data_IF_146318990872
#
_entry.id   IF_146318990872
#
_cell.length_a   1.000
_cell.length_b   1.000
_cell.length_c   1.000
_cell.angle_alpha   90.00
_cell.angle_beta   90.00
_cell.angle_gamma   90.00
#
_symmetry.space_group_name_H-M   'P 1'
#
loop_
_entity.id
_entity.type
_entity.pdbx_description
1 polymer ?
2 non-polymer ?
3 non-polymer ?
4 non-polymer ?
5 non-polymer ?
6 non-polymer ?
7 non-polymer ?
8 non-polymer ?
9 water ?
#
# COMPACT_ATOMS: atom_id res chain seq x y z
N UNK A 2 9.37 -17.90 1.12
CA UNK A 2 8.72 -18.71 2.12
C UNK A 2 8.40 -20.01 1.45
N UNK A 3 7.94 -21.03 2.26
CA UNK A 3 7.64 -22.26 1.54
C UNK A 3 6.40 -22.03 0.73
N UNK A 4 6.30 -22.72 -0.39
CA UNK A 4 5.17 -22.61 -1.27
C UNK A 4 4.55 -23.98 -1.21
N UNK A 5 3.34 -24.14 -1.71
CA UNK A 5 2.74 -25.45 -1.73
C UNK A 5 3.60 -26.22 -2.69
N UNK A 6 3.96 -27.44 -2.34
CA UNK A 6 4.79 -28.26 -3.18
C UNK A 6 3.93 -29.26 -3.89
N UNK A 7 2.93 -28.75 -4.55
CA UNK A 7 1.95 -29.54 -5.31
C UNK A 7 1.08 -28.53 -5.99
N UNK A 8 0.58 -28.87 -7.15
CA UNK A 8 -0.28 -27.94 -7.84
C UNK A 8 -1.80 -28.22 -7.66
N UNK A 9 -2.15 -29.42 -7.19
CA UNK A 9 -3.53 -29.74 -6.85
C UNK A 9 -3.77 -29.45 -5.39
N UNK A 10 -4.52 -28.39 -5.11
CA UNK A 10 -4.71 -27.90 -3.76
C UNK A 10 -6.21 -27.86 -3.46
N UNK A 11 -6.61 -28.47 -2.35
CA UNK A 11 -8.00 -28.47 -1.97
C UNK A 11 -8.27 -27.41 -0.92
N UNK A 12 -9.53 -26.95 -0.88
CA UNK A 12 -10.05 -26.00 0.12
C UNK A 12 -11.40 -26.42 0.61
N UNK A 13 -11.76 -25.96 1.79
CA UNK A 13 -13.04 -26.33 2.40
C UNK A 13 -13.55 -25.21 3.19
N UNK A 14 -14.81 -24.86 3.00
CA UNK A 14 -15.53 -23.92 3.87
C UNK A 14 -16.02 -24.63 5.18
N UNK A 15 -15.47 -24.18 6.29
CA UNK A 15 -15.70 -24.77 7.60
C UNK A 15 -17.04 -24.34 8.19
N UNK A 16 -17.45 -23.15 7.81
CA UNK A 16 -18.62 -22.50 8.35
C UNK A 16 -18.93 -21.31 7.47
N UNK A 17 -20.20 -20.92 7.50
CA UNK A 17 -20.73 -19.87 6.64
C UNK A 17 -21.06 -18.64 7.44
N UNK A 18 -20.74 -17.46 6.83
CA UNK A 18 -21.22 -16.20 7.34
C UNK A 18 -22.71 -16.03 7.10
N UNK A 19 -23.44 -15.46 8.06
CA UNK A 19 -24.87 -15.09 7.85
C UNK A 19 -25.14 -13.81 7.04
N UNK A 20 -24.11 -13.06 6.65
CA UNK A 20 -24.29 -11.79 5.96
C UNK A 20 -24.81 -11.98 4.53
N UNK A 21 -24.30 -13.02 3.84
CA UNK A 21 -24.59 -13.37 2.44
C UNK A 21 -25.27 -14.72 2.52
N UNK A 22 -26.01 -15.13 1.48
CA UNK A 22 -26.48 -16.50 1.44
C UNK A 22 -25.37 -17.38 0.90
N UNK A 23 -25.52 -18.67 1.11
CA UNK A 23 -24.46 -19.64 0.83
C UNK A 23 -23.91 -19.63 -0.55
N UNK A 24 -24.80 -19.56 -1.51
CA UNK A 24 -24.37 -19.56 -2.90
C UNK A 24 -23.50 -18.35 -3.22
N UNK A 25 -23.84 -17.20 -2.65
CA UNK A 25 -22.96 -16.01 -2.80
C UNK A 25 -21.54 -16.24 -2.14
N UNK A 26 -21.50 -16.96 -1.02
CA UNK A 26 -20.24 -17.21 -0.34
C UNK A 26 -19.40 -18.16 -1.20
N UNK A 27 -19.96 -19.32 -1.48
CA UNK A 27 -19.41 -20.32 -2.39
C UNK A 27 -18.89 -19.67 -3.70
N UNK A 28 -19.73 -18.84 -4.28
CA UNK A 28 -19.39 -18.23 -5.55
C UNK A 28 -18.18 -17.36 -5.42
N UNK A 29 -18.08 -16.61 -4.33
CA UNK A 29 -17.02 -15.58 -4.11
C UNK A 29 -15.69 -16.24 -3.91
N UNK A 30 -15.72 -17.29 -3.09
CA UNK A 30 -14.57 -18.10 -2.75
C UNK A 30 -14.08 -18.78 -4.00
N UNK A 31 -14.99 -19.45 -4.70
CA UNK A 31 -14.61 -20.24 -5.88
C UNK A 31 -13.99 -19.31 -6.91
N UNK A 32 -14.73 -18.30 -7.27
CA UNK A 32 -14.19 -17.24 -8.11
C UNK A 32 -12.87 -16.70 -7.64
N UNK A 33 -12.74 -16.56 -6.33
CA UNK A 33 -11.54 -16.05 -5.76
C UNK A 33 -10.32 -16.94 -6.03
N UNK A 34 -10.52 -18.25 -5.94
CA UNK A 34 -9.49 -19.24 -6.29
C UNK A 34 -9.16 -19.24 -7.78
N UNK A 35 -10.19 -19.03 -8.61
CA UNK A 35 -10.07 -18.99 -10.06
C UNK A 35 -9.18 -17.86 -10.50
N UNK A 36 -9.23 -16.76 -9.77
CA UNK A 36 -8.35 -15.63 -10.09
C UNK A 36 -6.87 -16.08 -10.14
N UNK A 37 -6.50 -16.99 -9.23
CA UNK A 37 -5.13 -17.42 -9.09
C UNK A 37 -4.72 -18.59 -9.99
N UNK A 38 -5.65 -19.51 -10.26
CA UNK A 38 -5.43 -20.62 -11.18
C UNK A 38 -5.53 -20.16 -12.62
N UNK A 39 -6.27 -19.11 -12.88
CA UNK A 39 -6.23 -18.45 -14.22
C UNK A 39 -4.90 -18.04 -14.79
N UNK A 40 -3.94 -17.76 -13.92
CA UNK A 40 -2.60 -17.29 -14.36
C UNK A 40 -1.48 -18.20 -13.85
N UNK A 41 -1.87 -19.33 -13.27
CA UNK A 41 -0.92 -20.32 -12.87
C UNK A 41 -1.38 -21.74 -13.25
N UNK A 42 -0.45 -22.70 -13.23
CA UNK A 42 -0.82 -24.10 -13.37
C UNK A 42 -1.37 -24.71 -12.08
N UNK A 43 -1.86 -23.88 -11.16
CA UNK A 43 -2.51 -24.37 -9.93
C UNK A 43 -3.92 -24.71 -10.31
N UNK A 44 -4.51 -25.61 -9.52
CA UNK A 44 -5.84 -26.11 -9.79
C UNK A 44 -6.53 -26.40 -8.50
N UNK A 45 -7.66 -25.73 -8.25
CA UNK A 45 -8.31 -25.78 -6.94
C UNK A 45 -9.58 -26.60 -6.96
N UNK A 46 -9.85 -27.31 -5.86
CA UNK A 46 -10.93 -28.30 -5.76
C UNK A 46 -11.54 -28.16 -4.38
N UNK A 47 -12.84 -27.85 -4.36
CA UNK A 47 -13.55 -27.67 -3.14
C UNK A 47 -13.96 -29.09 -2.68
N UNK A 48 -13.64 -29.46 -1.45
CA UNK A 48 -14.12 -30.71 -0.82
C UNK A 48 -15.03 -30.36 0.34
N UNK A 49 -15.87 -31.34 0.71
CA UNK A 49 -16.90 -31.20 1.72
C UNK A 49 -16.80 -32.26 2.79
N UNK A 50 -15.72 -33.01 2.69
CA UNK A 50 -15.37 -33.86 3.76
C UNK A 50 -13.87 -34.04 3.79
N UNK A 51 -13.40 -34.51 4.93
CA UNK A 51 -11.99 -34.73 5.17
C UNK A 51 -11.29 -33.41 5.37
N UNK A 52 -9.98 -33.41 5.18
CA UNK A 52 -9.15 -32.34 5.61
C UNK A 52 -8.62 -31.67 4.34
N UNK A 53 -8.69 -30.34 4.29
CA UNK A 53 -8.28 -29.54 3.08
C UNK A 53 -6.97 -28.87 3.25
N UNK A 54 -6.39 -28.46 2.16
CA UNK A 54 -5.17 -27.71 2.28
C UNK A 54 -5.54 -26.43 2.93
N UNK A 55 -6.55 -25.77 2.35
CA UNK A 55 -6.90 -24.40 2.73
C UNK A 55 -8.25 -24.41 3.35
N UNK A 56 -8.35 -23.99 4.61
CA UNK A 56 -9.64 -24.04 5.27
C UNK A 56 -10.05 -22.61 5.40
N UNK A 57 -11.22 -22.30 4.84
CA UNK A 57 -11.88 -21.02 4.92
C UNK A 57 -12.72 -21.04 6.19
N UNK A 58 -12.49 -20.06 7.08
CA UNK A 58 -13.25 -19.88 8.35
C UNK A 58 -13.83 -18.48 8.52
N UNK A 59 -15.06 -18.44 9.03
CA UNK A 59 -15.64 -17.18 9.53
C UNK A 59 -15.65 -17.22 11.06
N UNK A 60 -15.09 -16.17 11.67
CA UNK A 60 -14.97 -16.09 13.11
C UNK A 60 -14.80 -14.69 13.63
N UNK A 61 -15.25 -14.52 14.86
CA UNK A 61 -15.14 -13.26 15.58
C UNK A 61 -14.12 -13.39 16.74
N UNK A 62 -13.47 -12.30 17.06
CA UNK A 62 -12.60 -12.19 18.22
C UNK A 62 -11.46 -13.19 18.20
N UNK A 63 -11.28 -13.83 19.35
CA UNK A 63 -10.32 -14.88 19.49
C UNK A 63 -10.94 -16.20 18.97
N UNK A 64 -10.27 -16.91 18.08
CA UNK A 64 -10.80 -18.15 17.44
C UNK A 64 -9.78 -19.29 17.42
N UNK A 65 -8.87 -19.29 18.38
CA UNK A 65 -7.99 -20.44 18.63
C UNK A 65 -6.71 -20.46 17.82
N UNK A 66 -6.36 -19.37 17.12
CA UNK A 66 -5.11 -19.37 16.33
C UNK A 66 -4.09 -18.37 16.86
N UNK A 67 -4.33 -17.82 18.06
CA UNK A 67 -3.46 -16.77 18.68
C UNK A 67 -3.35 -15.46 17.90
N UNK A 68 -4.32 -15.19 17.03
CA UNK A 68 -4.42 -13.96 16.28
C UNK A 68 -5.89 -13.62 16.30
N UNK A 69 -6.33 -12.98 17.36
CA UNK A 69 -7.71 -12.58 17.46
C UNK A 69 -8.07 -11.42 16.52
N UNK A 70 -9.31 -11.49 16.09
CA UNK A 70 -9.94 -10.46 15.36
C UNK A 70 -10.34 -9.37 16.34
N UNK A 71 -10.71 -8.20 15.80
CA UNK A 71 -10.83 -6.97 16.59
C UNK A 71 -12.20 -6.31 16.44
N UNK A 72 -13.26 -7.10 16.27
CA UNK A 72 -14.59 -6.55 15.94
C UNK A 72 -14.60 -5.76 14.63
N UNK A 73 -15.73 -5.09 14.36
CA UNK A 73 -15.95 -4.40 13.08
C UNK A 73 -14.84 -3.39 12.78
N UNK A 74 -14.30 -3.39 11.58
CA UNK A 74 -13.23 -2.48 11.23
C UNK A 74 -11.85 -3.04 11.58
N UNK A 75 -10.83 -2.19 11.44
CA UNK A 75 -9.45 -2.59 11.58
C UNK A 75 -9.05 -3.79 10.72
N UNK A 76 -8.91 -4.93 11.40
CA UNK A 76 -8.44 -6.15 10.78
C UNK A 76 -9.67 -6.84 10.19
N UNK A 77 -9.60 -7.12 8.89
CA UNK A 77 -10.69 -7.75 8.15
C UNK A 77 -10.61 -9.28 8.08
N UNK A 78 -9.39 -9.79 7.99
CA UNK A 78 -9.11 -11.19 7.75
C UNK A 78 -7.60 -11.41 7.87
N UNK A 79 -7.17 -12.65 8.05
CA UNK A 79 -5.78 -13.01 7.87
C UNK A 79 -5.75 -14.41 7.33
N UNK A 80 -4.62 -14.79 6.72
CA UNK A 80 -4.34 -16.17 6.25
C UNK A 80 -2.89 -16.62 6.47
N UNK A 81 -2.74 -17.90 6.81
CA UNK A 81 -1.47 -18.51 7.16
C UNK A 81 -0.78 -19.01 5.93
N UNK A 82 0.55 -18.96 5.89
CA UNK A 82 1.32 -19.30 4.69
C UNK A 82 1.29 -20.78 4.39
N UNK A 83 1.76 -21.17 3.19
CA UNK A 83 1.65 -22.57 2.83
C UNK A 83 2.27 -23.42 3.93
N UNK A 84 1.63 -24.54 4.25
CA UNK A 84 2.12 -25.38 5.33
C UNK A 84 1.14 -26.47 5.66
N UNK A 85 1.57 -27.44 6.46
CA UNK A 85 0.61 -28.41 7.03
C UNK A 85 -0.27 -27.72 8.09
N UNK A 86 -1.31 -28.40 8.57
CA UNK A 86 -2.19 -27.89 9.65
C UNK A 86 -2.87 -26.55 9.34
N UNK A 87 -2.73 -25.58 10.24
CA UNK A 87 -3.24 -24.21 10.03
C UNK A 87 -2.66 -23.55 8.79
N UNK A 88 -1.49 -23.98 8.37
CA UNK A 88 -0.90 -23.54 7.11
C UNK A 88 -1.89 -23.37 5.98
N UNK A 89 -1.74 -22.23 5.27
CA UNK A 89 -2.65 -21.88 4.19
C UNK A 89 -4.07 -21.49 4.58
N UNK A 90 -4.54 -21.83 5.78
CA UNK A 90 -5.93 -21.49 6.14
C UNK A 90 -6.20 -19.96 6.00
N UNK A 91 -7.41 -19.60 5.58
CA UNK A 91 -7.83 -18.20 5.48
C UNK A 91 -9.02 -17.95 6.37
N UNK A 92 -8.84 -17.04 7.31
CA UNK A 92 -9.92 -16.69 8.21
C UNK A 92 -10.45 -15.29 7.96
N UNK A 93 -11.77 -15.17 8.09
CA UNK A 93 -12.50 -13.97 7.84
C UNK A 93 -13.18 -13.46 9.14
N UNK A 94 -12.99 -12.17 9.40
CA UNK A 94 -13.57 -11.56 10.57
C UNK A 94 -15.06 -11.46 10.36
N UNK A 95 -15.79 -12.28 11.07
CA UNK A 95 -17.23 -12.28 11.01
C UNK A 95 -17.84 -10.99 11.48
N UNK A 96 -17.14 -10.27 12.32
CA UNK A 96 -17.65 -8.99 12.73
C UNK A 96 -17.54 -7.94 11.61
N UNK A 97 -16.96 -8.25 10.45
CA UNK A 97 -17.15 -7.37 9.29
C UNK A 97 -18.48 -7.71 8.68
N UNK A 98 -18.98 -6.79 7.84
CA UNK A 98 -20.19 -7.10 7.06
C UNK A 98 -19.78 -7.56 5.67
N UNK A 99 -19.89 -8.87 5.43
CA UNK A 99 -19.42 -9.44 4.16
C UNK A 99 -20.51 -9.32 3.11
N UNK A 100 -20.10 -8.85 1.91
CA UNK A 100 -21.02 -8.55 0.77
C UNK A 100 -20.56 -9.11 -0.60
N UNK A 101 -21.54 -9.24 -1.50
CA UNK A 101 -21.26 -9.70 -2.87
C UNK A 101 -20.71 -8.51 -3.66
N UNK A 102 -21.20 -7.31 -3.34
CA UNK A 102 -20.62 -6.10 -3.88
C UNK A 102 -20.19 -5.19 -2.73
N UNK A 103 -20.58 -3.92 -2.77
CA UNK A 103 -20.11 -2.95 -1.81
C UNK A 103 -21.16 -2.80 -0.75
N UNK A 104 -20.96 -1.91 0.20
CA UNK A 104 -21.89 -1.77 1.33
C UNK A 104 -21.51 -2.69 2.47
N UNK A 105 -20.21 -2.84 2.62
CA UNK A 105 -19.65 -3.84 3.47
C UNK A 105 -18.21 -4.02 3.09
N UNK A 106 -17.72 -5.18 3.42
CA UNK A 106 -16.42 -5.60 2.99
C UNK A 106 -16.68 -6.68 1.98
N UNK A 107 -16.26 -6.43 0.76
CA UNK A 107 -16.43 -7.42 -0.28
C UNK A 107 -15.66 -8.73 -0.04
N UNK A 108 -16.40 -9.85 -0.02
CA UNK A 108 -15.83 -11.15 0.32
C UNK A 108 -14.86 -11.54 -0.79
N UNK A 109 -15.32 -11.40 -2.04
CA UNK A 109 -14.54 -11.84 -3.18
C UNK A 109 -13.14 -11.25 -3.18
N UNK A 110 -13.04 -9.92 -3.16
CA UNK A 110 -11.71 -9.27 -3.17
C UNK A 110 -10.85 -9.67 -1.93
N UNK A 111 -11.47 -9.63 -0.78
CA UNK A 111 -10.80 -10.01 0.43
C UNK A 111 -10.30 -11.46 0.35
N UNK A 112 -11.08 -12.34 -0.25
CA UNK A 112 -10.63 -13.73 -0.37
C UNK A 112 -9.57 -13.90 -1.46
N UNK A 113 -9.69 -13.16 -2.56
CA UNK A 113 -8.60 -13.12 -3.54
C UNK A 113 -7.30 -12.76 -2.83
N UNK A 114 -7.37 -11.83 -1.88
CA UNK A 114 -6.22 -11.34 -1.15
C UNK A 114 -5.66 -12.31 -0.14
N UNK A 115 -6.53 -12.82 0.71
CA UNK A 115 -6.10 -13.83 1.66
C UNK A 115 -5.59 -15.07 0.97
N UNK A 116 -6.24 -15.45 -0.12
CA UNK A 116 -5.82 -16.66 -0.81
C UNK A 116 -4.41 -16.47 -1.26
N UNK A 117 -4.10 -15.29 -1.85
CA UNK A 117 -2.74 -14.90 -2.16
C UNK A 117 -1.74 -15.13 -1.04
N UNK A 118 -1.98 -14.59 0.15
CA UNK A 118 -1.14 -15.00 1.28
C UNK A 118 -1.21 -16.55 1.49
N UNK A 119 -2.38 -17.15 1.37
CA UNK A 119 -2.45 -18.61 1.60
C UNK A 119 -1.52 -19.38 0.64
N UNK A 120 -1.17 -18.76 -0.50
CA UNK A 120 -0.27 -19.39 -1.46
C UNK A 120 1.18 -18.98 -1.26
N UNK A 121 1.45 -18.17 -0.24
CA UNK A 121 2.77 -17.59 0.04
C UNK A 121 3.09 -16.23 -0.60
N UNK A 122 2.09 -15.47 -1.02
CA UNK A 122 2.37 -14.14 -1.51
C UNK A 122 2.61 -13.13 -0.38
N UNK A 123 3.40 -12.09 -0.69
CA UNK A 123 3.64 -10.99 0.23
C UNK A 123 2.62 -9.89 -0.03
N UNK A 124 3.02 -8.66 0.23
CA UNK A 124 2.22 -7.50 -0.10
C UNK A 124 2.90 -6.78 -1.24
N UNK A 125 2.15 -5.92 -1.92
CA UNK A 125 2.64 -5.13 -3.05
C UNK A 125 2.58 -3.66 -2.73
N UNK A 126 3.39 -2.91 -3.45
CA UNK A 126 3.47 -1.48 -3.28
C UNK A 126 2.65 -0.76 -4.33
N UNK A 127 2.01 -1.51 -5.25
CA UNK A 127 1.14 -0.95 -6.30
C UNK A 127 -0.28 -0.91 -5.75
N UNK A 128 -0.89 0.28 -5.59
CA UNK A 128 -2.27 0.41 -5.06
C UNK A 128 -3.38 -0.23 -5.90
N UNK A 129 -3.00 -0.67 -7.09
CA UNK A 129 -3.87 -1.33 -8.03
C UNK A 129 -3.72 -2.86 -7.91
N UNK A 130 -2.77 -3.31 -7.11
CA UNK A 130 -2.53 -4.70 -6.85
C UNK A 130 -3.51 -5.26 -5.82
N UNK A 131 -3.97 -6.46 -6.05
CA UNK A 131 -4.87 -7.09 -5.09
C UNK A 131 -4.21 -7.41 -3.73
N UNK A 132 -2.92 -7.68 -3.75
CA UNK A 132 -2.08 -7.85 -2.58
C UNK A 132 -1.61 -6.50 -1.91
N UNK A 133 -2.10 -5.35 -2.40
CA UNK A 133 -1.91 -4.06 -1.70
C UNK A 133 -2.48 -4.18 -0.28
N UNK A 134 -1.77 -3.67 0.74
CA UNK A 134 -2.22 -3.87 2.12
C UNK A 134 -3.49 -3.15 2.52
N UNK A 135 -3.89 -2.09 1.83
CA UNK A 135 -5.10 -1.35 2.19
C UNK A 135 -6.29 -1.86 1.39
N UNK A 136 -7.39 -2.15 2.08
CA UNK A 136 -8.59 -2.60 1.40
C UNK A 136 -9.36 -1.40 0.90
N UNK A 137 -9.85 -1.51 -0.31
CA UNK A 137 -10.75 -0.55 -0.88
C UNK A 137 -11.61 -1.28 -1.88
N UNK A 138 -12.88 -0.90 -1.95
CA UNK A 138 -13.80 -1.53 -2.88
C UNK A 138 -13.43 -1.08 -4.31
N UNK A 139 -13.25 -2.05 -5.20
CA UNK A 139 -12.92 -1.76 -6.60
C UNK A 139 -14.00 -2.47 -7.43
N UNK A 140 -14.09 -2.08 -8.71
CA UNK A 140 -15.12 -2.61 -9.59
C UNK A 140 -14.76 -4.02 -9.96
N UNK A 141 -15.55 -4.97 -9.47
CA UNK A 141 -15.39 -6.41 -9.75
C UNK A 141 -15.56 -6.75 -11.24
N UNK A 142 -16.43 -6.01 -11.95
CA UNK A 142 -16.48 -6.04 -13.43
C UNK A 142 -15.15 -5.85 -14.15
N UNK A 143 -14.34 -4.99 -13.63
CA UNK A 143 -13.10 -4.66 -14.27
C UNK A 143 -11.95 -5.19 -13.44
N UNK A 144 -12.26 -6.15 -12.56
CA UNK A 144 -11.28 -6.73 -11.70
C UNK A 144 -10.25 -7.48 -12.50
N UNK A 145 -9.00 -7.33 -12.13
CA UNK A 145 -7.89 -7.91 -12.84
C UNK A 145 -6.68 -7.91 -11.91
N UNK A 146 -6.01 -9.06 -11.78
CA UNK A 146 -4.68 -9.06 -11.14
C UNK A 146 -3.75 -8.03 -11.79
N UNK A 147 -2.95 -7.32 -10.99
CA UNK A 147 -1.97 -6.37 -11.52
C UNK A 147 -0.75 -7.15 -11.99
N UNK A 148 0.16 -6.51 -12.72
CA UNK A 148 1.41 -7.18 -13.18
C UNK A 148 2.17 -7.76 -12.02
N UNK A 149 2.21 -6.99 -10.95
CA UNK A 149 2.92 -7.29 -9.74
C UNK A 149 2.35 -8.55 -9.10
N UNK A 150 1.03 -8.70 -9.16
CA UNK A 150 0.39 -9.91 -8.65
C UNK A 150 0.77 -11.11 -9.52
N UNK A 151 0.83 -10.90 -10.83
CA UNK A 151 1.13 -11.98 -11.76
C UNK A 151 2.60 -12.40 -11.61
N UNK A 152 3.52 -11.44 -11.60
CA UNK A 152 4.94 -11.76 -11.39
C UNK A 152 5.25 -12.52 -10.13
N UNK A 153 4.57 -12.16 -9.06
CA UNK A 153 4.83 -12.75 -7.77
C UNK A 153 4.34 -14.16 -7.70
N UNK A 154 3.09 -14.41 -8.13
CA UNK A 154 2.49 -15.71 -8.04
C UNK A 154 3.19 -16.70 -8.96
N UNK A 155 3.48 -16.29 -10.20
CA UNK A 155 4.24 -17.12 -11.17
C UNK A 155 5.74 -17.30 -10.84
N UNK A 156 6.27 -16.51 -9.90
CA UNK A 156 7.62 -16.76 -9.39
C UNK A 156 7.61 -17.90 -8.37
N UNK A 157 6.48 -18.11 -7.73
CA UNK A 157 6.29 -19.24 -6.82
C UNK A 157 5.84 -20.55 -7.52
N UNK A 158 5.03 -20.43 -8.58
CA UNK A 158 4.34 -21.58 -9.21
C UNK A 158 4.44 -21.69 -10.77
N UNK A 159 5.06 -20.71 -11.45
CA UNK A 159 5.20 -20.74 -12.92
C UNK A 159 3.90 -20.34 -13.61
N UNK B 1 15.12 2.30 -6.77
CA UNK B 1 14.59 2.33 -8.16
C UNK B 1 15.68 2.56 -9.25
N UNK B 2 15.87 3.80 -9.70
CA UNK B 2 16.59 4.10 -10.93
C UNK B 2 17.67 5.13 -10.67
N UNK B 3 17.53 6.35 -11.23
CA UNK B 3 18.63 7.30 -11.12
C UNK B 3 18.74 7.86 -9.70
N UNK B 4 19.91 8.39 -9.38
CA UNK B 4 20.17 9.01 -8.10
C UNK B 4 20.91 10.31 -8.33
N UNK B 5 21.03 11.11 -7.29
CA UNK B 5 21.82 12.31 -7.34
C UNK B 5 23.28 11.85 -7.27
N UNK B 6 24.16 12.51 -8.03
CA UNK B 6 25.59 12.15 -8.05
C UNK B 6 26.41 13.09 -7.19
N UNK B 7 25.78 13.57 -6.14
CA UNK B 7 26.41 14.42 -5.20
C UNK B 7 25.62 14.23 -3.93
N UNK B 8 26.26 14.56 -2.80
CA UNK B 8 25.64 14.52 -1.48
C UNK B 8 25.24 15.89 -0.91
N UNK B 9 25.78 16.97 -1.50
CA UNK B 9 25.36 18.34 -1.21
C UNK B 9 24.25 18.73 -2.14
N UNK B 10 23.01 18.77 -1.63
CA UNK B 10 21.84 19.02 -2.48
C UNK B 10 21.06 20.22 -2.00
N UNK B 11 20.73 21.12 -2.92
CA UNK B 11 20.01 22.33 -2.55
C UNK B 11 18.55 22.20 -2.88
N UNK B 12 17.73 22.91 -2.13
CA UNK B 12 16.31 23.01 -2.38
C UNK B 12 15.86 24.45 -2.16
N UNK B 13 14.84 24.87 -2.90
CA UNK B 13 14.30 26.20 -2.72
C UNK B 13 12.80 26.17 -2.77
N UNK B 14 12.17 26.91 -1.88
CA UNK B 14 10.73 27.09 -1.84
C UNK B 14 10.39 28.24 -2.83
N UNK B 15 9.66 27.89 -3.88
CA UNK B 15 9.34 28.77 -4.95
C UNK B 15 8.27 29.73 -4.58
N UNK B 16 7.30 29.20 -3.89
CA UNK B 16 6.20 29.96 -3.41
C UNK B 16 5.59 29.27 -2.22
N UNK B 17 4.69 29.99 -1.57
CA UNK B 17 4.12 29.65 -0.30
C UNK B 17 2.63 29.55 -0.42
N UNK B 18 2.11 28.43 0.12
CA UNK B 18 0.70 28.26 0.28
C UNK B 18 0.21 29.29 1.25
N UNK B 19 -1.00 29.87 1.02
CA UNK B 19 -1.63 30.59 2.15
C UNK B 19 -2.32 29.71 3.24
N UNK B 20 -2.38 28.38 3.11
CA UNK B 20 -3.02 27.58 4.18
C UNK B 20 -2.37 27.70 5.57
N UNK B 21 -1.04 27.62 5.62
CA UNK B 21 -0.25 27.66 6.84
C UNK B 21 0.52 28.94 6.86
N UNK B 22 1.03 29.39 8.00
CA UNK B 22 1.94 30.50 7.97
C UNK B 22 3.32 30.08 7.48
N UNK B 23 4.02 31.06 6.92
CA UNK B 23 5.30 30.80 6.29
C UNK B 23 6.29 30.01 7.11
N UNK B 24 6.51 30.45 8.34
CA UNK B 24 7.52 29.82 9.18
C UNK B 24 7.16 28.36 9.43
N UNK B 25 5.88 28.06 9.52
CA UNK B 25 5.48 26.64 9.56
C UNK B 25 5.77 25.93 8.25
N UNK B 26 5.69 26.63 7.12
CA UNK B 26 6.00 25.98 5.84
C UNK B 26 7.52 25.66 5.78
N UNK B 27 8.33 26.62 6.14
CA UNK B 27 9.78 26.35 6.27
C UNK B 27 10.07 25.18 7.26
N UNK B 28 9.44 25.19 8.41
CA UNK B 28 9.76 24.19 9.44
C UNK B 28 9.44 22.77 8.95
N UNK B 29 8.25 22.61 8.38
CA UNK B 29 7.82 21.36 7.73
C UNK B 29 8.78 20.82 6.68
N UNK B 30 9.22 21.70 5.81
CA UNK B 30 10.07 21.35 4.66
C UNK B 30 11.44 20.98 5.16
N UNK B 31 12.01 21.87 5.97
CA UNK B 31 13.35 21.67 6.53
C UNK B 31 13.37 20.37 7.37
N UNK B 32 12.39 20.19 8.21
CA UNK B 32 12.25 18.91 8.97
C UNK B 32 12.14 17.70 8.07
N UNK B 33 11.43 17.88 6.96
CA UNK B 33 11.22 16.80 6.00
C UNK B 33 12.50 16.39 5.31
N UNK B 34 13.32 17.36 4.92
CA UNK B 34 14.65 17.08 4.40
C UNK B 34 15.52 16.35 5.47
N UNK B 35 15.42 16.81 6.72
CA UNK B 35 16.12 16.26 7.89
C UNK B 35 15.83 14.79 8.14
N UNK B 36 14.63 14.38 7.83
CA UNK B 36 14.29 12.97 7.93
C UNK B 36 15.21 12.09 7.08
N UNK B 37 15.57 12.53 5.86
CA UNK B 37 16.41 11.68 4.99
C UNK B 37 17.89 11.90 5.19
N UNK B 38 18.24 13.08 5.68
CA UNK B 38 19.60 13.45 5.96
C UNK B 38 20.09 12.75 7.24
N UNK B 39 19.18 12.51 8.17
CA UNK B 39 19.52 11.76 9.39
C UNK B 39 19.96 10.29 9.23
N UNK B 40 19.76 9.72 8.03
CA UNK B 40 20.06 8.30 7.77
C UNK B 40 20.83 8.06 6.46
N UNK B 41 21.36 9.14 5.88
CA UNK B 41 22.23 9.11 4.73
C UNK B 41 23.35 10.15 4.95
N UNK B 42 24.37 10.13 4.07
CA UNK B 42 25.33 11.21 4.02
C UNK B 42 24.91 12.42 3.22
N UNK B 43 23.65 12.51 2.81
CA UNK B 43 23.16 13.67 2.03
C UNK B 43 23.00 14.88 2.93
N UNK B 44 23.36 16.06 2.43
CA UNK B 44 23.11 17.34 3.12
C UNK B 44 22.19 18.21 2.29
N UNK B 45 21.20 18.83 2.94
CA UNK B 45 20.24 19.69 2.25
C UNK B 45 20.39 21.13 2.73
N UNK B 46 20.55 22.02 1.77
CA UNK B 46 20.76 23.44 2.02
C UNK B 46 19.61 24.15 1.37
N UNK B 47 19.00 25.06 2.12
CA UNK B 47 17.90 25.85 1.63
C UNK B 47 18.57 27.08 1.00
N UNK B 48 18.37 27.37 -0.29
CA UNK B 48 18.84 28.64 -0.91
C UNK B 48 17.65 29.52 -1.25
N UNK B 49 17.94 30.83 -1.31
CA UNK B 49 16.96 31.89 -1.56
C UNK B 49 17.24 32.73 -2.79
N UNK B 50 18.30 32.35 -3.48
CA UNK B 50 18.50 32.76 -4.80
C UNK B 50 19.14 31.68 -5.62
N UNK B 51 19.13 31.91 -6.93
CA UNK B 51 19.66 30.98 -7.93
C UNK B 51 18.78 29.75 -8.17
N UNK B 52 19.41 28.70 -8.72
CA UNK B 52 18.70 27.53 -9.21
C UNK B 52 18.97 26.34 -8.30
N UNK B 53 18.01 25.98 -7.45
CA UNK B 53 18.13 24.75 -6.59
C UNK B 53 18.02 23.43 -7.32
N UNK B 54 18.59 22.41 -6.73
CA UNK B 54 18.34 21.05 -7.20
C UNK B 54 16.86 20.79 -7.09
N UNK B 55 16.28 20.98 -5.90
CA UNK B 55 14.93 20.56 -5.63
C UNK B 55 14.07 21.77 -5.43
N UNK B 56 13.12 22.01 -6.33
CA UNK B 56 12.29 23.21 -6.22
C UNK B 56 11.02 22.75 -5.63
N UNK B 57 10.62 23.43 -4.55
CA UNK B 57 9.40 23.17 -3.83
C UNK B 57 8.32 24.13 -4.33
N UNK B 58 7.34 23.61 -5.07
CA UNK B 58 6.25 24.42 -5.67
C UNK B 58 4.88 24.09 -5.03
N UNK B 59 4.04 25.11 -4.92
CA UNK B 59 2.63 24.97 -4.56
C UNK B 59 1.81 25.45 -5.74
N UNK B 60 0.94 24.59 -6.26
CA UNK B 60 0.31 24.88 -7.52
C UNK B 60 -1.03 24.23 -7.59
N UNK B 61 -1.89 24.87 -8.38
CA UNK B 61 -3.25 24.39 -8.65
C UNK B 61 -3.33 23.83 -10.05
N UNK B 62 -4.17 22.83 -10.25
CA UNK B 62 -4.52 22.32 -11.59
C UNK B 62 -3.32 22.20 -12.49
N UNK B 63 -3.36 22.90 -13.63
CA UNK B 63 -2.31 22.79 -14.62
C UNK B 63 -1.24 23.85 -14.28
N UNK B 64 0.03 23.43 -14.14
CA UNK B 64 1.17 24.31 -13.74
C UNK B 64 2.43 24.13 -14.53
N UNK B 65 2.31 23.59 -15.76
CA UNK B 65 3.36 23.72 -16.78
C UNK B 65 4.34 22.56 -16.81
N UNK B 66 3.95 21.43 -16.18
CA UNK B 66 4.82 20.24 -16.20
C UNK B 66 4.20 18.99 -16.84
N UNK B 67 3.09 19.14 -17.58
CA UNK B 67 2.35 18.00 -18.18
C UNK B 67 1.77 16.99 -17.19
N UNK B 68 1.50 17.45 -15.96
CA UNK B 68 0.92 16.64 -14.90
C UNK B 68 0.11 17.59 -14.03
N UNK B 69 -1.07 17.94 -14.51
CA UNK B 69 -1.98 18.76 -13.80
C UNK B 69 -2.54 18.10 -12.55
N UNK B 70 -2.66 18.92 -11.50
CA UNK B 70 -3.31 18.58 -10.28
C UNK B 70 -4.84 18.57 -10.51
N UNK B 71 -5.59 18.12 -9.50
CA UNK B 71 -7.00 17.72 -9.68
C UNK B 71 -8.00 18.27 -8.63
N UNK B 72 -7.77 19.49 -8.11
CA UNK B 72 -8.62 20.01 -7.04
C UNK B 72 -8.53 19.23 -5.73
N UNK B 73 -9.34 19.62 -4.77
CA UNK B 73 -9.30 19.05 -3.44
C UNK B 73 -9.61 17.57 -3.53
N UNK B 74 -8.76 16.75 -2.91
CA UNK B 74 -8.91 15.31 -2.96
C UNK B 74 -8.01 14.75 -4.03
N UNK B 75 -8.04 13.42 -4.18
CA UNK B 75 -7.19 12.72 -5.11
C UNK B 75 -5.69 12.99 -5.00
N UNK B 76 -5.09 13.31 -6.13
CA UNK B 76 -3.69 13.60 -6.18
C UNK B 76 -3.46 14.78 -5.25
N UNK B 77 -2.58 14.53 -4.27
CA UNK B 77 -2.17 15.50 -3.27
C UNK B 77 -0.90 16.26 -3.67
N UNK B 78 -0.01 15.56 -4.37
CA UNK B 78 1.31 16.08 -4.67
C UNK B 78 2.00 15.09 -5.57
N UNK B 79 3.03 15.55 -6.28
CA UNK B 79 3.97 14.67 -6.99
C UNK B 79 5.34 15.28 -6.95
N UNK B 80 6.35 14.53 -7.36
CA UNK B 80 7.71 15.00 -7.43
C UNK B 80 8.42 14.13 -8.44
N UNK B 81 9.40 14.71 -9.11
CA UNK B 81 10.07 14.12 -10.24
C UNK B 81 11.35 13.52 -9.69
N UNK B 82 11.86 12.47 -10.34
CA UNK B 82 13.03 11.76 -9.82
C UNK B 82 14.30 12.53 -10.07
N UNK B 83 15.43 12.05 -9.50
CA UNK B 83 16.65 12.85 -9.64
C UNK B 83 17.04 13.11 -11.11
N UNK B 84 17.54 14.32 -11.38
CA UNK B 84 17.74 14.76 -12.75
C UNK B 84 17.97 16.27 -12.80
N UNK B 85 18.44 16.75 -13.94
CA UNK B 85 18.59 18.20 -14.15
C UNK B 85 17.21 18.84 -14.34
N UNK B 86 17.17 20.17 -14.31
CA UNK B 86 15.93 20.88 -14.58
C UNK B 86 14.82 20.47 -13.65
N UNK B 87 13.67 20.09 -14.20
CA UNK B 87 12.51 19.72 -13.37
C UNK B 87 12.77 18.53 -12.45
N UNK B 88 13.69 17.64 -12.84
CA UNK B 88 14.18 16.54 -12.00
C UNK B 88 14.38 16.93 -10.55
N UNK B 89 13.86 16.10 -9.64
CA UNK B 89 13.95 16.35 -8.20
C UNK B 89 12.91 17.31 -7.61
N UNK B 90 12.31 18.15 -8.46
CA UNK B 90 11.36 19.13 -7.98
C UNK B 90 10.16 18.41 -7.29
N UNK B 91 9.70 18.98 -6.16
CA UNK B 91 8.51 18.49 -5.54
C UNK B 91 7.40 19.53 -5.59
N UNK B 92 6.24 19.11 -6.08
CA UNK B 92 5.08 19.96 -6.20
C UNK B 92 3.94 19.54 -5.32
N UNK B 93 3.28 20.54 -4.72
CA UNK B 93 2.19 20.31 -3.77
C UNK B 93 0.89 20.92 -4.32
N UNK B 94 -0.20 20.16 -4.21
CA UNK B 94 -1.49 20.60 -4.75
C UNK B 94 -2.11 21.62 -3.82
N UNK B 95 -2.16 22.87 -4.27
CA UNK B 95 -2.67 23.96 -3.47
C UNK B 95 -4.16 23.90 -3.21
N UNK B 96 -4.89 23.18 -4.03
CA UNK B 96 -6.27 22.92 -3.70
C UNK B 96 -6.45 21.99 -2.52
N UNK B 97 -5.37 21.41 -2.01
CA UNK B 97 -5.46 20.63 -0.76
C UNK B 97 -5.40 21.64 0.39
N UNK B 98 -5.92 21.25 1.55
CA UNK B 98 -5.71 22.07 2.73
C UNK B 98 -4.43 21.66 3.50
N UNK B 99 -3.35 22.40 3.31
CA UNK B 99 -2.08 22.08 3.93
C UNK B 99 -2.05 22.56 5.39
N UNK B 100 -1.65 21.65 6.28
CA UNK B 100 -1.82 21.77 7.72
C UNK B 100 -0.49 21.49 8.45
N UNK B 101 -0.28 22.13 9.59
CA UNK B 101 0.90 21.80 10.42
C UNK B 101 0.73 20.43 11.11
N UNK B 102 -0.48 20.10 11.54
CA UNK B 102 -0.80 18.82 12.12
C UNK B 102 -1.89 18.19 11.29
N UNK B 103 -3.10 18.12 11.80
CA UNK B 103 -4.16 17.44 11.13
C UNK B 103 -5.26 18.45 10.78
N UNK B 104 -6.34 17.96 10.18
CA UNK B 104 -7.49 18.79 9.84
C UNK B 104 -7.42 19.24 8.40
N UNK B 105 -6.77 18.42 7.57
CA UNK B 105 -6.36 18.79 6.24
C UNK B 105 -5.28 17.83 5.83
N UNK B 106 -4.36 18.25 4.96
CA UNK B 106 -3.27 17.39 4.51
C UNK B 106 -1.96 17.82 5.14
N UNK B 107 -1.40 16.95 5.97
CA UNK B 107 -0.18 17.33 6.65
C UNK B 107 0.93 17.61 5.70
N UNK B 108 1.50 18.82 5.76
CA UNK B 108 2.57 19.19 4.82
C UNK B 108 3.82 18.35 5.12
N UNK B 109 4.15 18.17 6.39
CA UNK B 109 5.43 17.57 6.72
C UNK B 109 5.53 16.17 6.17
N UNK B 110 4.56 15.31 6.51
CA UNK B 110 4.51 13.93 6.04
C UNK B 110 4.43 13.83 4.49
N UNK B 111 3.62 14.66 3.87
CA UNK B 111 3.58 14.67 2.40
C UNK B 111 4.96 15.05 1.80
N UNK B 112 5.60 16.03 2.38
CA UNK B 112 6.91 16.44 1.89
C UNK B 112 7.98 15.38 2.13
N UNK B 113 7.92 14.64 3.25
CA UNK B 113 8.93 13.57 3.48
C UNK B 113 8.77 12.54 2.37
N UNK B 114 7.52 12.24 2.02
CA UNK B 114 7.23 11.28 0.99
C UNK B 114 7.63 11.77 -0.38
N UNK B 115 7.25 12.98 -0.75
CA UNK B 115 7.65 13.53 -2.07
C UNK B 115 9.13 13.66 -2.17
N UNK B 116 9.76 14.01 -1.07
CA UNK B 116 11.22 14.10 -1.06
C UNK B 116 11.86 12.75 -1.33
N UNK B 117 11.31 11.65 -0.82
CA UNK B 117 11.78 10.34 -1.22
C UNK B 117 11.73 10.04 -2.71
N UNK B 118 10.61 10.34 -3.35
CA UNK B 118 10.60 10.38 -4.81
C UNK B 118 11.64 11.44 -5.38
N UNK B 119 11.78 12.59 -4.76
CA UNK B 119 12.81 13.57 -5.29
C UNK B 119 14.23 12.96 -5.25
N UNK B 120 14.41 11.97 -4.36
CA UNK B 120 15.70 11.34 -4.15
C UNK B 120 15.86 10.03 -4.88
N UNK B 121 14.82 9.51 -5.49
CA UNK B 121 14.89 8.27 -6.26
C UNK B 121 14.10 7.09 -5.70
N UNK B 122 13.38 7.25 -4.60
CA UNK B 122 12.57 6.13 -4.08
C UNK B 122 11.24 5.86 -4.82
N UNK B 123 10.96 4.57 -4.97
CA UNK B 123 9.66 4.14 -5.40
C UNK B 123 8.85 3.99 -4.14
N UNK B 124 7.77 3.21 -4.25
CA UNK B 124 6.81 3.02 -3.19
C UNK B 124 7.05 1.73 -2.42
N UNK B 125 6.49 1.68 -1.23
CA UNK B 125 6.71 0.57 -0.32
C UNK B 125 5.43 -0.18 -0.05
N UNK B 126 5.56 -1.47 0.16
CA UNK B 126 4.42 -2.34 0.50
C UNK B 126 4.16 -2.34 1.96
N UNK B 127 4.95 -1.60 2.74
CA UNK B 127 4.76 -1.51 4.20
C UNK B 127 3.89 -0.29 4.52
N UNK B 128 2.68 -0.51 5.08
CA UNK B 128 1.78 0.61 5.47
C UNK B 128 2.31 1.53 6.57
N UNK B 129 3.31 1.07 7.35
CA UNK B 129 4.05 1.96 8.27
C UNK B 129 5.13 2.79 7.57
N UNK B 130 5.37 2.56 6.28
CA UNK B 130 6.42 3.24 5.58
C UNK B 130 5.98 4.61 5.15
N UNK B 131 6.89 5.55 5.17
CA UNK B 131 6.56 6.90 4.70
C UNK B 131 6.29 6.89 3.15
N UNK B 132 7.02 6.04 2.45
CA UNK B 132 6.86 5.84 1.01
C UNK B 132 5.72 4.91 0.58
N UNK B 133 4.91 4.45 1.51
CA UNK B 133 3.66 3.81 1.19
C UNK B 133 2.75 4.76 0.37
N UNK B 134 2.09 4.26 -0.69
CA UNK B 134 1.40 5.21 -1.58
C UNK B 134 0.06 5.83 -1.14
N UNK B 135 -0.50 5.47 0.01
CA UNK B 135 -1.74 6.07 0.54
C UNK B 135 -1.37 7.06 1.63
N UNK B 136 -2.06 8.18 1.73
CA UNK B 136 -1.76 9.20 2.73
C UNK B 136 -2.63 8.92 3.93
N UNK B 137 -2.04 8.70 5.11
CA UNK B 137 -2.81 8.62 6.35
C UNK B 137 -2.09 9.40 7.40
N UNK B 138 -2.79 10.26 8.13
CA UNK B 138 -2.16 11.00 9.20
C UNK B 138 -1.60 10.04 10.28
N UNK B 139 -0.31 10.16 10.52
CA UNK B 139 0.37 9.48 11.61
C UNK B 139 0.81 10.55 12.62
N UNK B 140 0.82 10.13 13.90
CA UNK B 140 1.39 10.92 15.01
C UNK B 140 2.86 11.31 14.73
N UNK B 141 3.04 12.60 14.45
CA UNK B 141 4.33 13.20 14.07
C UNK B 141 5.31 13.21 15.25
N UNK B 142 4.76 13.32 16.45
CA UNK B 142 5.51 12.93 17.65
C UNK B 142 6.22 11.59 17.63
N UNK B 143 5.60 10.57 17.09
CA UNK B 143 6.23 9.27 17.06
C UNK B 143 6.78 8.90 15.70
N UNK B 144 6.78 9.86 14.77
CA UNK B 144 7.19 9.65 13.41
C UNK B 144 8.60 9.11 13.35
N UNK B 145 8.80 8.10 12.53
CA UNK B 145 10.12 7.55 12.23
C UNK B 145 10.00 6.86 10.88
N UNK B 146 11.08 6.82 10.11
CA UNK B 146 11.16 5.99 8.92
C UNK B 146 11.05 4.52 9.33
N UNK B 147 10.47 3.71 8.46
CA UNK B 147 10.38 2.28 8.66
C UNK B 147 11.66 1.61 8.17
N UNK B 148 11.81 0.32 8.44
CA UNK B 148 12.99 -0.40 7.94
C UNK B 148 13.09 -0.28 6.41
N UNK B 149 11.96 -0.41 5.72
CA UNK B 149 11.89 -0.46 4.25
C UNK B 149 12.29 0.87 3.64
N UNK B 150 11.96 1.95 4.36
CA UNK B 150 12.32 3.31 3.99
C UNK B 150 13.79 3.53 4.13
N UNK B 151 14.33 3.22 5.30
CA UNK B 151 15.75 3.42 5.59
C UNK B 151 16.59 2.63 4.59
N UNK B 152 16.25 1.34 4.48
CA UNK B 152 16.88 0.41 3.54
C UNK B 152 16.85 0.94 2.09
N UNK B 153 15.71 1.49 1.69
CA UNK B 153 15.55 2.01 0.35
C UNK B 153 16.52 3.13 0.10
N UNK B 154 16.44 4.16 0.93
CA UNK B 154 17.28 5.34 0.74
C UNK B 154 18.78 5.00 0.84
N UNK B 155 19.12 4.10 1.74
CA UNK B 155 20.51 3.65 1.91
C UNK B 155 20.99 2.82 0.73
N UNK B 156 20.11 1.97 0.21
CA UNK B 156 20.44 1.22 -1.01
C UNK B 156 20.83 2.15 -2.16
N UNK B 157 20.34 3.39 -2.12
CA UNK B 157 20.68 4.37 -3.15
C UNK B 157 21.80 5.24 -2.75
N UNK B 158 21.87 5.64 -1.50
CA UNK B 158 22.87 6.63 -1.07
C UNK B 158 23.91 6.17 -0.04
N UNK B 159 23.71 5.00 0.57
CA UNK B 159 24.57 4.52 1.65
C UNK B 159 24.23 5.16 2.98
X LIG C 1 -7.14 -7.66 5.05
X LIG C 1 -7.50 -7.61 3.72
X LIG C 1 -6.10 -5.69 3.40
X LIG C 1 -7.33 -6.53 1.47
X LIG C 1 -8.81 -6.96 -0.35
X LIG C 1 -7.95 -6.27 -1.20
X LIG C 1 -6.80 -5.71 -0.70
X LIG C 1 -6.49 -5.84 0.64
X LIG C 1 -3.19 -6.43 6.99
X LIG C 1 6.13 -8.64 12.35
X LIG C 1 5.65 -8.34 11.28
X LIG C 1 5.85 -9.18 10.05
X LIG C 1 4.87 -7.12 11.18
X LIG C 1 3.49 -7.41 10.91
X LIG C 1 2.77 -6.37 10.06
X LIG C 1 3.33 -6.16 8.71
X LIG C 1 4.07 -6.99 7.97
X LIG C 1 4.95 -6.59 7.22
X LIG C 1 3.76 -8.45 8.09
X LIG C 1 2.78 -7.51 12.24
X LIG C 1 3.64 -8.30 13.07
X LIG C 1 3.14 -9.52 13.70
X LIG C 1 2.55 -9.42 14.74
X LIG C 1 3.41 -10.84 13.06
X LIG C 1 1.40 -8.08 11.96
X LIG C 1 0.58 -8.39 13.21
X LIG C 1 -0.26 -7.32 13.54
X LIG C 1 -1.68 -7.54 13.46
X LIG C 1 -2.09 -7.99 12.42
X LIG C 1 -2.56 -7.22 14.62
X LIG C 1 0.64 -7.18 11.15
X LIG C 1 1.26 -6.64 9.98
X LIG C 1 0.50 -5.48 9.51
X LIG C 1 -0.27 -5.62 8.42
X LIG C 1 0.36 -6.32 7.20
X LIG C 1 -1.54 -5.17 8.35
X LIG C 1 -2.73 -6.00 8.38
X LIG C 1 -4.37 -7.29 7.01
X LIG C 1 -4.12 -8.74 6.85
X LIG C 1 -3.19 -9.27 7.92
X LIG C 1 -3.84 -9.09 9.26
X LIG C 1 -2.92 -10.73 7.68
X LIG C 1 -3.83 -9.13 5.50
X LIG C 1 -4.29 -10.04 4.97
X LIG C 1 -3.08 -8.51 4.92
X LIG C 1 -5.77 -6.69 7.07
X LIG C 1 -5.78 -5.37 7.51
X LIG C 1 -6.65 -7.40 7.88
X LIG C 1 -6.26 -6.71 5.56
X LIG C 1 -6.97 -6.64 2.91
X LIG C 1 -5.75 -5.73 4.73
X LIG C 1 -8.49 -7.08 0.98
X LIG D 1 -2.52 -8.82 3.29
X LIG E 1 -7.44 -16.81 12.57
X LIG F 1 -4.36 -25.88 6.14
X LIG G 1 -20.74 -10.50 9.69
X LIG H 1 -12.20 -6.51 12.26
X LIG I 1 4.90 -8.68 -5.13
X LIG I 1 3.83 -9.45 -4.36
X LIG I 1 4.33 -10.85 -4.04
X LIG I 1 6.15 -8.72 -4.43
X LIG I 1 2.61 -9.53 -5.11
X LIG J 1 6.71 -26.87 -6.12
X LIG J 1 7.63 -26.57 -5.05
X LIG J 1 5.68 -25.75 -6.29
X LIG J 1 6.15 -24.65 -7.08
X LIG K 1 8.50 -4.97 -10.79
X LIG K 1 9.72 -5.28 -11.46
X LIG K 1 8.43 -5.76 -9.48
X LIG K 1 7.87 -7.05 -9.68
X LIG K 1 7.75 -7.72 -8.41
X LIG K 1 7.28 -9.16 -8.59
X LIG K 1 8.39 -10.02 -8.86
X LIG L 1 0.85 11.78 -2.64
X LIG L 1 1.38 11.68 -1.36
X LIG L 1 0.32 9.55 -1.10
X LIG L 1 1.65 10.40 0.76
X LIG L 1 2.47 11.31 2.81
X LIG L 1 2.64 10.02 3.31
X LIG L 1 2.31 8.93 2.54
X LIG L 1 1.82 9.12 1.27
X LIG L 1 0.16 8.57 -5.68
X LIG L 1 -7.88 3.08 -7.13
X LIG L 1 -6.76 3.32 -6.76
X LIG L 1 -5.61 2.45 -7.14
X LIG L 1 -6.55 4.48 -5.91
X LIG L 1 -6.31 5.61 -6.75
X LIG L 1 -4.84 6.00 -6.79
X LIG L 1 -4.27 5.29 -7.94
X LIG L 1 -3.45 5.84 -8.85
X LIG L 1 -3.69 6.92 -9.37
X LIG L 1 -2.23 5.05 -9.18
X LIG L 1 -7.33 6.69 -6.40
X LIG L 1 -8.55 6.45 -7.15
X LIG L 1 -8.46 6.07 -8.56
X LIG L 1 -7.41 6.16 -9.15
X LIG L 1 -9.69 5.56 -9.25
X LIG L 1 -6.89 8.15 -6.45
X LIG L 1 -7.35 8.89 -5.19
X LIG L 1 -8.77 8.95 -5.22
X LIG L 1 -9.41 9.88 -6.14
X LIG L 1 -8.84 10.13 -7.18
X LIG L 1 -10.74 10.49 -5.80
X LIG L 1 -5.52 8.46 -6.66
X LIG L 1 -4.50 7.48 -6.81
X LIG L 1 -3.45 7.66 -5.81
X LIG L 1 -2.25 7.05 -5.83
X LIG L 1 -1.78 6.15 -4.63
X LIG L 1 -1.41 7.21 -6.86
X LIG L 1 -0.63 8.41 -6.96
X LIG L 1 0.37 9.97 -5.40
X LIG L 1 1.63 10.51 -5.81
X LIG L 1 1.93 10.17 -7.26
X LIG L 1 0.89 10.82 -8.15
X LIG L 1 3.28 10.71 -7.67
X LIG L 1 2.74 10.19 -4.86
X LIG L 1 2.65 9.22 -4.09
X LIG L 1 3.69 10.96 -4.89
X LIG L 1 -0.57 10.82 -4.59
X LIG L 1 -1.87 10.32 -4.60
X LIG L 1 -0.57 12.14 -5.05
X LIG L 1 0.05 10.77 -3.13
X LIG L 1 1.11 10.56 -0.60
X LIG L 1 -0.20 9.65 -2.37
X LIG L 1 1.98 11.49 1.53
X LIG M 1 4.48 8.45 -3.87
X LIG N 1 3.81 19.42 -11.07
X LIG O 1 15.39 20.31 -10.13
X LIG P 1 -4.51 25.17 -0.23
X LIG Q 1 -5.83 17.16 -5.50
X LIG R 1 22.13 13.60 -11.88
X LIG R 1 21.76 12.84 -10.72
X LIG R 1 22.71 14.97 -11.49
X LIG R 1 23.32 14.92 -10.20
X LIG S 1 -2.31 11.26 -13.02
X LIG S 1 -1.24 12.02 -13.54
X LIG S 1 -1.71 10.11 -12.21
X LIG S 1 -2.69 9.66 -11.29
X LIG T 1 -3.75 9.26 -1.39
X LIG T 1 -4.42 8.42 -0.36
X LIG T 1 -4.07 8.56 -2.90
X LIG T 1 -4.68 10.65 -1.62
#
# INVERSE_FOLDING_TARGET
MGPVWRKHYITYRINNYTPDMNREDVDYAIRKAFQVWSNVTPLKFSKINTGMADILVVFARGAHGDDHAFDGKGGILAHAFGPGSGIGGDAHFDEDEFWTTHSGGTNLFLTAVHEIGHSLGLGHSSDPKAVMFPTYKYVDINTFRLSADDIRGIQSLYG
MGPVWRKHYITYRINNYTPDMNREDVDYAIRKAFQVWSNVTPLKFSKINTGMADILVVFARGAHGDDHAFDGKGGILAHAFGPGSGIGGDAHFDEDEFWTTHSGGTNLFLTAVHEIGHSLGLGHSSDPKAVMFPTYKYVDINTFRLSADDIRGIQSLYG
H27 C13 C14 C16 C18 C20 C21 C22 C23 C24 O52 C37 C51 O36 C35 C28 N43 C44 O46 C45 C34 O41 C42 O50 C49 C33 C38 O39 C40 O48 C47 O32 C27 N94 C95 SUR N93 C25 NA CZA CZ1 CC1 CC2 C OZ2 O98 SA OS2 OS1 C12 C15 C17 C19
ZN ZN
ZN ZN
CA CA
CA CA
CA CA
PGO C1 C2 C3 O1 O2
EDO C1 O1 C2 O2
PEG C1 O1 C2 O2 C3 C4 O4
H27 C13 C14 C16 C18 C20 C21 C22 C23 C24 O52 C37 C51 O36 C35 C28 N43 C44 O46 C45 C34 O41 C42 O50 C49 C33 C38 O39 C40 O48 C47 O32 C27 N94 C95 SUR N93 C25 NA CZA CZ1 CC1 CC2 C OZ2 O98 SA OS2 OS1 C12 C15 C17 C19
ZN ZN
ZN ZN
CA CA
CA CA
CA CA
EDO C1 O1 C2 O2
EDO C1 O1 C2 O2
DMS S O C1 C2
#
